data_IF_157931433974
#
_entry.id   IF_157931433974
#
_cell.length_a   1.000
_cell.length_b   1.000
_cell.length_c   1.000
_cell.angle_alpha   90.00
_cell.angle_beta   90.00
_cell.angle_gamma   90.00
#
_symmetry.space_group_name_H-M   'P 1'
#
loop_
_entity.id
_entity.type
_entity.pdbx_description
1 polymer ?
#
# COMPACT_ATOMS: atom_id res chain seq x y z
N UNK A 1 10.24 -14.87 -7.43
CA UNK A 1 11.03 -13.65 -6.63
C UNK A 1 10.06 -12.91 -6.23
N UNK A 2 8.87 -12.89 -6.06
CA UNK A 2 7.48 -12.48 -5.15
C UNK A 2 7.50 -13.16 -3.48
N UNK A 3 7.03 -14.64 -4.15
CA UNK A 3 7.06 -15.45 -2.94
C UNK A 3 7.91 -15.22 -1.71
N UNK A 4 9.62 -15.49 -1.95
CA UNK A 4 10.42 -15.38 -1.39
C UNK A 4 10.67 -14.16 -0.54
N UNK A 5 10.47 -12.96 -1.26
CA UNK A 5 10.45 -11.66 -0.89
C UNK A 5 9.27 -11.31 0.49
N UNK A 6 7.96 -11.78 0.30
CA UNK A 6 7.00 -11.87 1.30
C UNK A 6 7.53 -12.62 2.37
N UNK A 7 7.82 -13.92 2.16
CA UNK A 7 8.08 -14.97 3.54
C UNK A 7 9.15 -14.01 4.08
N UNK A 8 10.55 -13.39 3.58
CA UNK A 8 11.28 -12.95 4.17
C UNK A 8 10.87 -11.95 5.04
N UNK A 9 9.81 -11.12 4.64
CA UNK A 9 9.12 -9.76 5.08
C UNK A 9 8.48 -10.91 6.19
N UNK A 10 7.76 -11.31 6.66
CA UNK A 10 6.90 -11.99 7.47
C UNK A 10 7.63 -12.86 8.54
N UNK A 11 8.98 -13.63 7.89
CA UNK A 11 9.95 -13.50 9.17
C UNK A 11 10.50 -12.45 9.54
N UNK A 12 11.29 -11.79 9.19
CA UNK A 12 11.53 -10.62 9.62
C UNK A 12 10.55 -9.79 10.89
N UNK A 13 9.47 -9.88 10.45
CA UNK A 13 8.48 -9.20 11.25
C UNK A 13 8.00 -9.41 12.42
N UNK A 14 8.45 -11.22 12.22
CA UNK A 14 8.22 -12.15 13.18
C UNK A 14 9.37 -12.02 14.68
N UNK A 15 10.55 -11.88 13.82
CA UNK A 15 11.85 -11.59 14.61
C UNK A 15 12.11 -10.57 15.56
N UNK A 16 11.51 -9.20 14.83
CA UNK A 16 11.47 -8.11 15.22
C UNK A 16 10.19 -7.11 15.39
N UNK A 17 9.30 -7.65 16.82
CA UNK A 17 8.23 -7.17 17.40
C UNK A 17 8.18 -6.04 17.44
N UNK A 18 9.40 -4.73 17.70
CA UNK A 18 8.88 -3.51 17.65
C UNK A 18 8.61 -2.80 16.49
N UNK A 19 8.89 -3.51 15.50
CA UNK A 19 7.70 -3.35 14.06
C UNK A 19 6.71 -3.57 13.66
N UNK A 20 5.71 -4.32 15.19
CA UNK A 20 4.77 -5.03 14.83
C UNK A 20 3.39 -4.29 15.10
N UNK A 21 3.19 -3.08 14.42
CA UNK A 21 1.61 -2.78 14.26
C UNK A 21 0.95 -4.35 13.50
N UNK A 22 -0.09 -4.37 14.57
CA UNK A 22 -1.08 -5.50 14.42
C UNK A 22 -1.57 -5.37 13.03
N UNK A 23 -2.12 -3.95 12.25
CA UNK A 23 -2.34 -3.89 10.95
C UNK A 23 -1.17 -4.12 9.92
N UNK A 24 0.12 -3.90 9.98
CA UNK A 24 1.07 -4.50 9.38
C UNK A 24 1.23 -5.69 8.93
N UNK A 25 0.78 -6.62 9.85
CA UNK A 25 1.26 -7.97 10.41
C UNK A 25 -0.21 -9.13 9.28
N UNK A 26 -1.38 -8.10 9.40
CA UNK A 26 -2.49 -8.34 8.73
C UNK A 26 -2.23 -7.95 7.27
N UNK A 27 -1.40 -6.83 6.69
CA UNK A 27 -1.72 -6.60 5.90
C UNK A 27 -0.15 -7.45 4.80
N UNK A 28 0.69 -7.60 5.44
CA UNK A 28 1.97 -8.49 5.46
C UNK A 28 1.18 -10.45 4.61
N UNK A 29 0.62 -10.70 5.68
CA UNK A 29 -0.32 -12.05 5.57
C UNK A 29 -0.86 -12.30 4.11
N UNK A 30 -1.92 -11.18 4.16
CA UNK A 30 -3.08 -11.08 3.30
C UNK A 30 -2.33 -11.13 2.04
N UNK A 31 -1.44 -10.02 2.21
CA UNK A 31 -0.36 -9.64 0.86
C UNK A 31 0.32 -11.28 0.21
N UNK A 32 0.96 -11.75 1.02
CA UNK A 32 1.67 -13.37 0.78
C UNK A 32 0.91 -13.88 0.01
N UNK A 33 -0.74 -14.30 1.18
CA UNK A 33 -1.72 -15.21 0.48
C UNK A 33 -2.15 -14.83 -0.99
N UNK A 34 -2.70 -13.76 -1.37
CA UNK A 34 -3.15 -13.10 -2.62
C UNK A 34 -1.94 -13.03 -3.64
N UNK A 35 -0.64 -13.33 -3.37
CA UNK A 35 0.63 -13.28 -3.93
C UNK A 35 1.09 -15.06 -4.34
N UNK A 36 0.73 -15.61 -3.82
CA UNK A 36 0.85 -17.08 -4.15
C UNK A 36 -0.03 -17.28 -4.70
N UNK A 37 -1.19 -17.08 -4.81
CA UNK A 37 -2.65 -17.34 -5.21
C UNK A 37 -2.95 -16.73 -6.75
N UNK A 38 -1.90 -15.61 -6.27
CA UNK A 38 -1.80 -15.53 -8.34
C UNK A 38 -0.88 -15.61 -8.56
N UNK A 39 0.15 -16.54 -8.23
CA UNK A 39 1.60 -16.73 -9.00
C UNK A 39 1.21 -18.23 -9.27
N UNK A 40 0.35 -18.88 -8.29
CA UNK A 40 -0.65 -20.76 -8.69
C UNK A 40 -1.03 -20.76 -10.13
N UNK A 41 -2.16 -19.77 -9.59
CA UNK A 41 -3.06 -19.47 -10.32
C UNK A 41 -3.18 -18.28 -11.86
N UNK A 42 -2.42 -18.42 -13.12
CA UNK A 42 -2.38 -17.59 -14.21
C UNK A 42 -3.47 -17.24 -14.57
N UNK A 43 -4.75 -17.38 -14.29
CA UNK A 43 -6.03 -17.25 -14.54
C UNK A 43 -6.57 -15.52 -14.33
N UNK A 44 -5.65 -14.85 -13.69
CA UNK A 44 -5.72 -13.80 -12.96
C UNK A 44 -4.50 -13.00 -13.30
N UNK A 45 -3.51 -12.24 -14.60
CA UNK A 45 -3.08 -11.93 -14.72
C UNK A 45 -3.28 -10.31 -14.69
N UNK A 46 -4.71 -9.71 -15.27
CA UNK A 46 -4.60 -8.23 -14.59
C UNK A 46 -4.60 -8.10 -13.39
N UNK A 47 -5.00 -8.90 -12.26
CA UNK A 47 -4.99 -8.53 -10.78
C UNK A 47 -3.69 -8.15 -10.44
N UNK A 48 -2.77 -9.37 -11.14
CA UNK A 48 -1.27 -9.61 -10.43
C UNK A 48 -0.63 -8.31 -10.60
N UNK A 49 -1.06 -7.81 -11.96
CA UNK A 49 -0.28 -7.09 -12.36
C UNK A 49 -0.79 -5.29 -11.81
N UNK A 50 -1.92 -5.29 -11.13
CA UNK A 50 -1.92 -4.34 -10.25
C UNK A 50 -1.51 -4.03 -9.23
N UNK A 51 -1.50 -5.41 -8.60
CA UNK A 51 -0.37 -5.79 -7.10
C UNK A 51 1.17 -5.09 -7.05
N UNK A 52 1.90 -5.24 -8.46
CA UNK A 52 3.13 -5.06 -9.00
C UNK A 52 3.10 -3.76 -8.72
N UNK A 53 1.89 -2.86 -9.36
CA UNK A 53 2.04 -1.15 -9.58
C UNK A 53 1.72 -0.92 -8.36
N UNK A 54 1.28 -1.72 -7.09
CA UNK A 54 1.35 -0.84 -6.19
C UNK A 54 2.67 -0.63 -5.25
N UNK A 55 3.67 -1.51 -6.16
CA UNK A 55 4.86 -1.55 -5.49
C UNK A 55 5.93 -0.90 -5.84
N UNK A 56 5.24 0.37 -6.52
CA UNK A 56 6.18 1.34 -7.40
C UNK A 56 6.42 2.42 -6.51
N UNK A 57 5.34 2.44 -5.43
CA UNK A 57 5.38 3.42 -3.87
C UNK A 57 6.39 3.19 -3.30
N UNK A 58 6.73 1.68 -2.79
CA UNK A 58 7.55 1.24 -1.70
C UNK A 58 8.80 1.80 -1.77
N UNK A 59 9.74 1.80 -2.92
CA UNK A 59 11.08 2.71 -2.26
C UNK A 59 10.88 4.18 -2.24
N UNK A 60 9.80 4.73 -2.62
CA UNK A 60 9.99 6.07 -1.69
C UNK A 60 9.35 5.88 0.26
N UNK A 61 8.83 5.07 0.26
CA UNK A 61 8.78 4.73 1.64
C UNK A 61 9.83 4.32 2.01
N UNK A 62 10.69 3.11 1.35
CA UNK A 62 11.75 2.87 2.00
C UNK A 62 12.94 4.42 2.46
N UNK A 63 12.81 4.88 1.13
CA UNK A 63 13.72 6.20 1.39
C UNK A 63 13.35 7.06 2.66
N UNK A 64 12.00 7.35 2.82
CA UNK A 64 11.70 7.94 3.96
C UNK A 64 12.44 7.40 5.18
N UNK A 65 12.23 6.08 5.55
CA UNK A 65 12.93 5.37 6.97
C UNK A 65 13.86 5.84 6.50
N UNK A 66 15.29 5.05 5.87
CA UNK A 66 16.50 5.39 5.68
C UNK A 66 16.74 6.91 5.85
N UNK A 67 16.00 7.84 5.38
CA UNK A 67 16.26 9.35 5.54
C UNK A 67 15.93 9.50 7.28
N UNK A 68 14.97 8.99 7.79
CA UNK A 68 14.37 9.40 9.41
C UNK A 68 15.62 8.72 10.49
N UNK A 69 16.24 7.78 9.89
CA UNK A 69 17.31 6.92 10.88
C UNK A 69 18.10 7.34 10.45
N UNK A 70 18.47 8.31 9.49
CA UNK A 70 20.19 9.25 9.24
C UNK A 70 19.74 10.53 10.36
N UNK A 71 18.88 10.42 10.89
CA UNK A 71 18.75 11.60 11.53
C UNK A 71 17.91 12.82 10.62
N UNK A 72 18.09 12.87 9.57
CA UNK A 72 17.76 14.12 8.43
C UNK A 72 15.84 14.59 8.21
N UNK A 73 15.11 14.36 9.67
CA UNK A 73 13.90 14.37 9.36
C UNK A 73 13.46 15.72 9.34
N UNK A 74 14.18 17.38 9.39
CA UNK A 74 14.43 18.18 8.84
C UNK A 74 14.93 18.74 7.50
N UNK A 75 15.63 18.07 6.72
CA UNK A 75 16.04 18.30 5.99
C UNK A 75 14.90 18.53 4.25
N UNK A 76 15.47 19.38 4.06
CA UNK A 76 14.63 19.47 2.82
C UNK A 76 14.23 18.11 1.64
N UNK A 77 15.73 17.44 1.39
CA UNK A 77 15.30 16.15 1.30
C UNK A 77 14.17 15.40 1.24
N UNK A 78 14.21 15.18 2.77
CA UNK A 78 12.91 14.49 3.52
C UNK A 78 11.72 15.11 2.90
N UNK A 79 11.52 16.50 3.27
CA UNK A 79 10.24 16.80 2.85
C UNK A 79 9.97 16.92 1.46
N UNK A 80 10.66 16.72 0.59
CA UNK A 80 10.83 16.54 -1.16
C UNK A 80 10.27 15.26 -0.69
N UNK A 81 11.09 14.03 -0.73
CA UNK A 81 10.60 13.18 -0.64
C UNK A 81 9.00 12.41 0.25
N UNK A 82 8.98 12.92 1.01
CA UNK A 82 7.54 12.85 1.61
C UNK A 82 5.97 13.50 0.63
N UNK A 83 6.16 14.73 -0.27
CA UNK A 83 5.84 14.90 -1.25
C UNK A 83 5.97 13.75 -2.37
N UNK A 84 6.88 13.85 -3.22
CA UNK A 84 6.75 12.69 -4.08
C UNK A 84 6.28 11.46 -3.65
N UNK A 85 6.42 10.63 -2.29
CA UNK A 85 5.89 10.09 -2.10
C UNK A 85 4.27 10.29 -2.07
N UNK A 86 3.72 11.30 -1.39
CA UNK A 86 2.01 11.35 -1.16
C UNK A 86 1.72 10.99 -2.62
N UNK A 87 2.48 12.28 -4.00
CA UNK A 87 2.45 11.91 -5.60
C UNK A 87 1.73 10.97 -6.16
N UNK A 88 3.05 9.62 -5.55
CA UNK A 88 3.32 8.44 -6.27
C UNK A 88 2.55 7.33 -5.30
N UNK A 89 2.33 7.63 -4.28
CA UNK A 89 0.58 6.72 -3.59
C UNK A 89 -0.01 7.13 -3.86
N UNK A 90 -0.71 8.25 -3.91
CA UNK A 90 -1.78 8.76 -5.11
C UNK A 90 -1.89 8.02 -6.58
N UNK A 91 -1.38 8.14 -7.22
CA UNK A 91 -1.16 7.93 -8.88
C UNK A 91 -1.52 6.06 -8.68
N UNK A 92 -0.31 5.47 -7.89
CA UNK A 92 0.08 4.16 -7.78
C UNK A 92 -1.35 3.37 -7.16
N UNK A 93 -1.59 3.74 -6.05
CA UNK A 93 -2.35 3.21 -4.96
C UNK A 93 -3.91 3.45 -5.31
N UNK A 94 -4.25 4.62 -5.33
CA UNK A 94 -5.74 5.36 -4.83
C UNK A 94 -6.30 5.75 -6.56
N UNK A 95 -5.78 6.32 -7.25
CA UNK A 95 -6.23 6.62 -8.61
C UNK A 95 -6.74 5.54 -9.45
N UNK A 96 -6.23 4.70 -9.45
CA UNK A 96 -6.30 3.58 -9.81
C UNK A 96 -7.47 2.07 -9.35
N UNK A 97 -7.74 2.38 -8.08
CA UNK A 97 -9.34 1.71 -7.20
C UNK A 97 -10.00 1.85 -8.40
N UNK A 98 -10.62 3.17 -8.90
CA UNK A 98 -11.91 2.89 -9.76
C UNK A 98 -11.66 2.40 -11.08
N UNK A 99 -10.65 2.86 -11.61
CA UNK A 99 -9.84 2.19 -13.37
C UNK A 99 -10.39 0.77 -12.97
N UNK A 100 -9.63 -0.11 -11.44
CA UNK A 100 -9.49 -1.31 -11.75
C UNK A 100 -11.36 -1.73 -11.38
N UNK A 101 -11.94 -1.47 -10.31
CA UNK A 101 -13.71 -1.84 -10.24
C UNK A 101 -14.53 -1.49 -11.48
N UNK A 102 -13.90 -0.18 -12.28
CA UNK A 102 -14.58 -0.13 -13.51
C UNK A 102 -14.65 -1.81 -14.49
N UNK A 103 -13.56 -1.79 -14.65
CA UNK A 103 -13.14 -2.94 -15.35
C UNK A 103 -13.38 -4.56 -14.78
N UNK A 104 -13.54 -4.48 -13.35
CA UNK A 104 -14.48 -5.78 -13.23
C UNK A 104 -15.89 -5.54 -13.35
N UNK A 105 -16.37 -4.42 -13.38
CA UNK A 105 -17.75 -4.33 -13.85
C UNK A 105 -17.89 -4.55 -15.11
N UNK A 106 -17.44 -3.91 -15.94
CA UNK A 106 -17.39 -4.20 -17.82
C UNK A 106 -16.88 -5.58 -17.58
N UNK A 107 -16.38 -6.60 -17.29
CA UNK A 107 -16.17 -7.64 -17.36
C UNK A 107 -17.23 -8.27 -17.03
N UNK A 108 -17.59 -8.20 -15.52
CA UNK A 108 -18.95 -9.33 -15.49
C UNK A 108 -20.55 -8.73 -16.33
N UNK A 109 -20.37 -7.42 -16.39
CA UNK A 109 -21.46 -7.28 -18.05
C UNK A 109 -21.64 -7.68 -19.34
N UNK A 110 -20.53 -8.24 -19.34
CA UNK A 110 -20.05 -8.56 -21.17
C UNK A 110 -19.91 -10.29 -21.40
N UNK A 111 -20.36 -11.14 -19.85
CA UNK A 111 -19.74 -12.29 -19.66
C UNK A 111 -18.50 -12.77 -19.74
N UNK A 112 -17.48 -11.73 -19.99
CA UNK A 112 -16.00 -12.62 -20.50
C UNK A 112 -15.17 -12.12 -19.29
N UNK A 113 -16.06 -12.50 -17.94
CA UNK A 113 -15.65 -13.26 -17.25
C UNK A 113 -14.51 -14.00 -17.02
N UNK A 114 -13.16 -14.32 -16.52
CA UNK A 114 -12.21 -15.33 -17.29
C UNK A 114 -13.28 -16.66 -15.66
N UNK A 115 -12.93 -17.64 -16.53
CA UNK A 115 -13.29 -19.32 -15.80
C UNK A 115 -12.21 -19.29 -14.89
N UNK A 116 -12.40 -19.06 -13.43
CA UNK A 116 -12.12 -18.65 -12.52
C UNK A 116 -12.20 -19.72 -11.56
N UNK A 117 -11.66 -20.42 -10.52
CA UNK A 117 -11.71 -21.03 -9.46
C UNK A 117 -12.65 -20.37 -8.28
N UNK A 118 -13.75 -20.70 -8.05
CA UNK A 118 -14.65 -19.69 -7.11
C UNK A 118 -13.84 -19.14 -5.65
N UNK A 119 -12.96 -20.29 -5.52
CA UNK A 119 -12.36 -19.94 -3.92
C UNK A 119 -11.09 -18.74 -4.40
N UNK A 120 -10.29 -18.64 -5.68
CA UNK A 120 -9.25 -18.14 -5.97
C UNK A 120 -9.98 -16.48 -5.91
N UNK A 121 -11.29 -16.30 -6.74
CA UNK A 121 -12.01 -15.34 -7.29
C UNK A 121 -12.00 -14.61 -5.79
N UNK A 122 -13.30 -15.39 -5.06
CA UNK A 122 -13.25 -14.72 -3.60
C UNK A 122 -12.17 -14.02 -2.43
N UNK A 123 -11.10 -15.03 -2.41
CA UNK A 123 -9.84 -14.41 -2.34
C UNK A 123 -8.97 -13.04 -2.90
N UNK A 124 -8.94 -13.55 -4.00
CA UNK A 124 -8.77 -12.19 -4.48
C UNK A 124 -9.59 -10.72 -4.29
N UNK A 125 -10.98 -11.20 -4.35
CA UNK A 125 -11.92 -9.84 -4.61
C UNK A 125 -11.90 -9.24 -2.94
N UNK A 126 -11.70 -10.01 -2.42
CA UNK A 126 -11.78 -9.50 -0.79
C UNK A 126 -10.45 -8.95 -0.18
N UNK A 127 -9.17 -9.83 -0.56
CA UNK A 127 -8.47 -9.44 -0.77
C UNK A 127 -7.67 -8.07 -1.46
N UNK A 128 -8.45 -7.87 -2.24
CA UNK A 128 -8.01 -6.27 -3.22
C UNK A 128 -9.27 -5.15 -2.09
N UNK A 129 -10.20 -5.38 -1.77
CA UNK A 129 -10.95 -4.82 -1.07
C UNK A 129 -10.50 -4.18 0.26
N UNK A 130 -9.72 -5.02 0.40
CA UNK A 130 -8.98 -5.33 1.90
C UNK A 130 -7.69 -4.30 1.34
N UNK A 131 -7.14 -4.59 0.76
CA UNK A 131 -5.88 -3.68 0.04
C UNK A 131 -6.47 -1.99 -0.43
N UNK A 132 -7.65 -1.95 -1.08
CA UNK A 132 -8.03 -0.49 -1.53
C UNK A 132 -8.33 0.18 -0.18
N UNK A 133 -9.10 -0.44 0.77
CA UNK A 133 -9.60 0.55 2.11
C UNK A 133 -8.23 0.85 2.75
N UNK A 134 -7.45 0.17 3.19
CA UNK A 134 -5.79 0.14 3.84
C UNK A 134 -4.82 1.42 3.22
N UNK A 135 -4.87 1.42 1.54
CA UNK A 135 -4.49 2.44 1.15
C UNK A 135 -5.19 3.42 1.39
N UNK A 136 -6.67 3.71 1.31
CA UNK A 136 -7.37 5.24 1.32
C UNK A 136 -6.74 5.22 2.77
N UNK A 137 -6.53 4.73 3.88
CA UNK A 137 -6.55 4.85 5.19
C UNK A 137 -5.28 5.43 5.42
N UNK A 138 -4.09 4.77 4.80
CA UNK A 138 -2.69 5.40 4.38
C UNK A 138 -2.80 7.06 3.90
N UNK A 139 -3.37 6.92 3.05
CA UNK A 139 -3.31 8.32 2.38
C UNK A 139 -3.89 9.35 3.43
N UNK A 140 -5.23 9.18 3.69
CA UNK A 140 -5.59 9.65 4.74
C UNK A 140 -4.53 10.53 5.08
N UNK A 141 -4.07 9.26 6.08
CA UNK A 141 -3.10 9.82 7.35
C UNK A 141 -1.92 10.76 6.51
N UNK A 142 -1.23 10.16 5.13
CA UNK A 142 -0.45 11.05 4.66
C UNK A 142 -0.86 12.59 4.44
N UNK A 143 -2.16 12.77 3.89
CA UNK A 143 -2.67 13.71 3.83
C UNK A 143 -3.06 15.25 4.61
N UNK A 144 -3.45 13.86 6.08
CA UNK A 144 -3.34 14.77 7.57
C UNK A 144 -2.23 15.04 8.27
N UNK A 145 -0.90 14.67 7.79
CA UNK A 145 0.41 14.95 8.12
C UNK A 145 1.12 16.01 7.47
N UNK A 146 0.94 15.77 6.43
CA UNK A 146 0.86 17.15 5.02
C UNK A 146 0.31 18.34 6.11
N UNK A 147 -0.62 18.07 5.51
CA UNK A 147 -1.63 19.73 6.32
C UNK A 147 -1.48 20.22 7.04
N UNK A 148 -1.36 19.27 8.32
CA UNK A 148 -0.56 19.90 9.75
C UNK A 148 1.02 20.02 9.46
N UNK A 149 1.19 19.94 8.72
CA UNK A 149 2.81 20.57 8.55
C UNK A 149 3.19 21.82 7.66
N UNK A 150 2.28 21.86 6.83
CA UNK A 150 2.01 23.11 5.60
C UNK A 150 0.95 24.04 5.90
N UNK A 151 -0.64 23.55 6.30
CA UNK A 151 -1.06 24.73 5.83
C UNK A 151 -2.13 24.94 7.93
N UNK A 152 -1.90 23.92 8.36
CA UNK A 152 -2.02 24.00 9.89
C UNK A 152 -1.13 23.92 10.99
N UNK A 153 0.25 24.55 10.64
CA UNK A 153 1.32 24.66 11.57
C UNK A 153 0.57 24.86 13.30
N UNK A 154 0.58 23.91 14.24
CA UNK A 154 0.27 24.44 15.31
C UNK A 154 0.98 25.17 15.90
N UNK A 155 0.42 26.39 15.74
CA UNK A 155 0.72 27.56 15.84
C UNK A 155 1.69 27.17 17.51
N UNK A 156 2.96 27.52 17.75
CA UNK A 156 3.57 27.79 19.53
C UNK A 156 2.66 28.30 20.38
N UNK A 157 1.77 27.69 20.70
CA UNK A 157 1.16 28.00 22.40
C UNK A 157 2.53 28.59 23.47
N UNK A 158 2.91 29.48 22.85
CA UNK A 158 3.20 30.37 24.38
C UNK A 158 2.73 29.80 25.19
N UNK A 159 2.93 29.42 26.41
CA UNK A 159 2.77 29.48 27.41
C UNK A 159 3.67 30.21 28.37
N UNK A 160 2.87 31.96 28.23
CA UNK A 160 3.46 32.60 28.88
C UNK A 160 2.35 32.74 29.92
N UNK A 161 2.92 32.60 31.69
CA UNK A 161 2.95 33.12 32.50
C UNK A 161 3.25 32.21 33.44
#
# INVERSE_FOLDING_TARGET
MYLGYTIADVVLMLQHRSLLSGLYLVHHFVGTLCGIAGTVYTSVPWIMSTFLYYEASSPFVHLRVVLLNLGEKNSRLCTANGLVLMTVFFLCRVAIIPAYWRTVYMLYIDGSFPEIDGLVYYLMLYGRVFFDMLNLYWFSLMVRTFLAKFVWPKGATKISD
#
